data_IF_978145921108
#
_entry.id   IF_978145921108
#
_cell.length_a   1.000
_cell.length_b   1.000
_cell.length_c   1.000
_cell.angle_alpha   90.00
_cell.angle_beta   90.00
_cell.angle_gamma   90.00
#
_symmetry.space_group_name_H-M   'P 1'
#
loop_
_entity.id
_entity.type
_entity.pdbx_description
1 polymer ?
#
# COMPACT_ATOMS: atom_id res chain seq x y z
N UNK A 1 -3.38 -29.16 -52.55
CA UNK A 1 -3.00 -28.10 -52.20
C UNK A 1 -3.32 -27.09 -50.99
N UNK A 2 -2.34 -27.65 -49.71
CA UNK A 2 -2.58 -27.42 -48.75
C UNK A 2 -2.69 -26.08 -48.35
N UNK A 3 -3.46 -25.35 -47.71
CA UNK A 3 -3.81 -24.35 -46.95
C UNK A 3 -3.49 -24.21 -45.61
N UNK A 4 -2.04 -23.54 -44.96
CA UNK A 4 -1.78 -23.82 -43.73
C UNK A 4 -2.56 -23.13 -42.22
N UNK A 5 -3.46 -23.01 -41.65
CA UNK A 5 -3.90 -22.40 -40.49
C UNK A 5 -2.83 -21.57 -39.69
N UNK A 6 -3.10 -20.42 -39.76
CA UNK A 6 -2.17 -19.90 -38.59
C UNK A 6 -3.04 -20.09 -37.43
N UNK A 7 -2.30 -20.21 -36.31
CA UNK A 7 -2.83 -20.11 -34.77
C UNK A 7 -2.54 -18.66 -34.39
N UNK A 8 -3.22 -18.03 -33.84
CA UNK A 8 -3.08 -16.81 -33.24
C UNK A 8 -2.50 -16.91 -31.55
N UNK A 9 -1.33 -16.81 -31.24
CA UNK A 9 -0.30 -16.66 -30.47
C UNK A 9 -1.19 -15.62 -29.15
N UNK A 10 -1.54 -16.42 -28.76
CA UNK A 10 -2.40 -15.62 -27.24
C UNK A 10 -1.32 -15.13 -26.57
N UNK A 11 -1.66 -13.29 -26.52
CA UNK A 11 -1.17 -12.49 -25.82
C UNK A 11 -1.06 -12.73 -24.46
N UNK A 12 -0.17 -13.35 -23.71
CA UNK A 12 -0.06 -13.20 -21.96
C UNK A 12 0.25 -11.89 -21.71
N UNK A 13 -1.58 -11.73 -21.07
CA UNK A 13 -1.76 -10.27 -20.59
C UNK A 13 -0.91 -9.86 -19.23
N UNK A 14 0.45 -9.36 -19.02
CA UNK A 14 1.06 -9.05 -18.07
C UNK A 14 -0.37 -8.10 -17.07
N UNK A 15 -0.64 -8.47 -16.20
CA UNK A 15 -1.41 -7.98 -15.21
C UNK A 15 -0.66 -6.81 -14.06
N UNK A 16 -0.06 -5.87 -14.07
CA UNK A 16 -0.08 -5.21 -13.12
C UNK A 16 -0.71 -5.28 -11.81
N UNK A 17 -0.07 -5.85 -10.91
CA UNK A 17 -0.53 -6.14 -9.91
C UNK A 17 -0.66 -4.52 -8.97
N UNK A 18 -1.42 -3.61 -9.43
CA UNK A 18 -2.10 -2.46 -8.54
C UNK A 18 -3.07 -3.18 -7.65
N UNK A 19 -2.72 -2.88 -6.36
CA UNK A 19 -4.20 -3.42 -4.92
C UNK A 19 -5.13 -3.25 -5.53
N UNK A 20 -5.20 -2.47 -6.90
CA UNK A 20 -6.85 -2.36 -7.23
C UNK A 20 -7.72 -3.78 -7.07
N UNK A 21 -8.88 -3.52 -6.53
CA UNK A 21 -9.70 -4.71 -6.72
C UNK A 21 -10.29 -4.88 -7.92
N UNK A 22 -9.43 -5.22 -9.12
CA UNK A 22 -9.78 -5.78 -10.03
C UNK A 22 -10.52 -6.95 -9.78
N UNK A 23 -11.78 -7.09 -9.93
CA UNK A 23 -12.87 -8.42 -9.85
C UNK A 23 -12.48 -8.89 -11.16
N UNK A 24 -11.77 -9.74 -11.14
CA UNK A 24 -11.63 -10.24 -12.46
C UNK A 24 -12.46 -11.51 -12.39
N UNK A 25 -13.83 -11.26 -13.20
CA UNK A 25 -14.55 -11.84 -13.26
C UNK A 25 -13.87 -13.06 -14.72
N UNK A 26 -12.78 -14.12 -13.81
CA UNK A 26 -13.21 -15.53 -15.17
C UNK A 26 -14.67 -16.10 -15.22
N UNK A 27 -15.01 -15.74 -16.77
CA UNK A 27 -15.65 -16.64 -16.92
C UNK A 27 -15.61 -17.80 -17.35
N UNK A 28 -15.29 -19.36 -16.58
CA UNK A 28 -14.74 -20.50 -16.70
C UNK A 28 -15.60 -21.21 -16.08
N UNK A 29 -17.03 -21.80 -16.27
CA UNK A 29 -17.59 -22.63 -15.44
C UNK A 29 -16.75 -23.93 -14.96
N UNK A 30 -15.27 -24.60 -14.68
CA UNK A 30 -15.42 -26.13 -13.90
C UNK A 30 -16.03 -26.25 -12.47
N UNK A 31 -16.62 -27.36 -12.81
CA UNK A 31 -17.47 -27.47 -11.71
C UNK A 31 -16.68 -27.93 -10.11
N UNK A 32 -16.65 -27.57 -9.15
CA UNK A 32 -16.30 -27.99 -7.68
C UNK A 32 -15.09 -27.17 -7.10
N UNK A 33 -14.28 -26.17 -7.81
CA UNK A 33 -13.44 -25.48 -7.00
C UNK A 33 -13.85 -23.84 -6.84
N UNK A 34 -14.99 -23.75 -6.81
CA UNK A 34 -15.68 -22.64 -5.71
C UNK A 34 -15.78 -22.61 -4.46
N UNK A 35 -15.77 -23.75 -3.67
CA UNK A 35 -15.93 -24.12 -2.09
C UNK A 35 -14.47 -24.08 -1.73
N UNK A 36 -13.55 -24.20 -2.28
CA UNK A 36 -12.33 -24.17 -2.08
C UNK A 36 -11.60 -23.21 -0.77
N UNK A 37 -11.04 -23.62 -0.22
CA UNK A 37 -10.29 -22.80 0.35
C UNK A 37 -8.54 -22.59 -0.21
N UNK A 38 -8.52 -21.59 -0.55
CA UNK A 38 -6.91 -21.13 -0.83
C UNK A 38 -5.93 -21.25 0.35
N UNK A 39 -4.91 -21.39 -0.09
CA UNK A 39 -4.14 -21.03 1.28
C UNK A 39 -2.96 -20.27 0.56
N UNK A 40 -1.97 -19.04 0.37
CA UNK A 40 -0.86 -19.00 0.12
C UNK A 40 -0.13 -18.09 1.05
N UNK A 41 0.86 -17.91 1.07
CA UNK A 41 1.94 -16.33 1.71
C UNK A 41 3.03 -16.69 1.31
N UNK A 42 3.89 -15.76 2.04
CA UNK A 42 5.47 -15.20 1.25
C UNK A 42 6.45 -14.91 2.69
N UNK A 43 7.52 -14.90 2.59
CA UNK A 43 8.52 -15.21 3.35
C UNK A 43 9.29 -13.61 2.76
N UNK A 44 9.23 -12.41 3.15
CA UNK A 44 10.31 -11.16 2.88
C UNK A 44 11.28 -10.67 3.94
N UNK A 45 12.45 -10.58 3.18
CA UNK A 45 13.55 -10.64 4.09
C UNK A 45 14.79 -9.47 3.22
N UNK A 46 15.22 -8.51 4.07
CA UNK A 46 16.44 -7.80 3.72
C UNK A 46 17.67 -7.20 4.49
N UNK A 47 17.98 -6.38 3.56
CA UNK A 47 19.27 -6.07 4.20
C UNK A 47 19.64 -4.53 3.83
N UNK A 48 19.76 -3.61 4.64
CA UNK A 48 19.66 -2.17 4.24
C UNK A 48 21.02 -1.66 4.76
N UNK A 49 21.63 -0.64 4.36
CA UNK A 49 22.56 0.19 4.37
C UNK A 49 22.42 1.50 4.13
N UNK A 50 22.29 2.08 5.07
CA UNK A 50 22.73 3.97 5.54
C UNK A 50 24.22 4.34 5.14
N UNK A 51 24.11 4.70 3.97
CA UNK A 51 25.98 5.65 3.83
C UNK A 51 26.45 6.94 5.25
N UNK A 52 25.07 7.22 5.93
CA UNK A 52 25.10 8.43 6.46
C UNK A 52 25.56 7.75 7.95
N UNK A 53 25.40 6.22 7.91
CA UNK A 53 26.21 5.55 9.06
C UNK A 53 25.43 6.00 10.52
N UNK A 54 24.07 6.39 10.93
CA UNK A 54 23.28 6.80 11.96
C UNK A 54 23.61 6.04 13.19
N UNK A 55 23.73 6.13 13.99
CA UNK A 55 24.06 5.89 15.52
C UNK A 55 22.80 5.30 15.97
N UNK A 56 21.23 5.82 15.53
CA UNK A 56 20.59 4.97 15.87
C UNK A 56 19.79 3.35 14.90
N UNK A 57 20.68 3.17 14.12
CA UNK A 57 20.85 1.98 12.98
C UNK A 57 19.17 2.22 12.75
N UNK A 58 18.81 3.04 12.50
CA UNK A 58 17.43 3.38 11.84
C UNK A 58 17.14 4.40 10.33
N UNK A 59 16.47 4.40 9.29
CA UNK A 59 16.02 4.94 8.01
C UNK A 59 15.44 5.76 8.77
N UNK A 60 15.45 7.10 8.79
CA UNK A 60 14.28 8.17 8.72
C UNK A 60 13.14 7.94 7.89
N UNK A 61 12.21 8.69 8.15
CA UNK A 61 11.06 8.99 7.11
C UNK A 61 10.73 7.43 6.64
N UNK A 62 10.92 6.37 6.71
CA UNK A 62 10.95 5.00 6.28
C UNK A 62 9.82 3.62 7.34
N UNK A 63 9.75 3.14 6.68
CA UNK A 63 8.36 2.93 7.46
C UNK A 63 8.25 0.88 7.41
N UNK A 64 8.88 0.72 6.29
CA UNK A 64 9.09 -0.91 6.19
C UNK A 64 10.79 -1.46 5.72
N UNK A 65 11.46 -0.58 6.28
CA UNK A 65 13.24 -0.40 5.78
C UNK A 65 13.26 0.32 6.77
N UNK A 66 12.71 0.59 8.07
CA UNK A 66 13.97 1.23 9.02
C UNK A 66 15.02 0.64 9.60
N UNK A 67 15.31 -0.76 10.01
CA UNK A 67 16.49 -0.99 10.13
C UNK A 67 17.52 -0.85 8.91
N UNK A 68 18.63 -0.66 9.74
CA UNK A 68 19.54 -0.45 8.87
C UNK A 68 21.21 -1.08 9.33
N UNK A 69 21.95 -1.88 8.39
CA UNK A 69 22.71 -2.44 8.65
C UNK A 69 22.58 -3.67 9.55
N UNK A 70 21.85 -3.94 9.36
CA UNK A 70 21.56 -5.51 9.70
C UNK A 70 20.11 -6.40 8.50
N UNK A 71 20.45 -7.81 8.54
CA UNK A 71 19.26 -8.19 8.40
C UNK A 71 18.10 -8.40 9.05
N UNK A 72 17.09 -8.28 8.10
CA UNK A 72 15.26 -8.29 8.91
C UNK A 72 14.25 -8.55 8.11
N UNK A 73 13.83 -9.39 8.86
CA UNK A 73 12.64 -9.73 8.55
C UNK A 73 11.39 -8.97 8.58
N UNK A 74 11.10 -8.76 7.27
CA UNK A 74 10.24 -7.19 7.01
C UNK A 74 8.91 -8.20 7.23
N UNK A 75 8.48 -9.54 6.66
CA UNK A 75 6.83 -9.46 6.54
C UNK A 75 6.77 -11.22 6.72
N UNK A 76 6.42 -11.68 7.28
CA UNK A 76 5.39 -13.24 6.79
C UNK A 76 4.57 -12.86 6.68
N UNK A 77 3.73 -13.81 6.01
CA UNK A 77 2.38 -13.57 5.70
C UNK A 77 1.47 -14.98 5.15
N UNK A 78 0.48 -15.04 5.68
CA UNK A 78 0.13 -15.79 5.70
C UNK A 78 -1.05 -15.77 5.17
N UNK A 79 -2.30 -16.23 3.80
CA UNK A 79 -3.84 -16.19 3.19
C UNK A 79 -4.23 -17.03 2.98
N UNK A 80 -5.37 -16.68 4.11
CA UNK A 80 -6.64 -18.23 3.82
C UNK A 80 -7.67 -17.42 3.32
N UNK A 81 -8.18 -17.56 2.25
CA UNK A 81 -9.53 -17.12 1.50
C UNK A 81 -10.00 -18.17 0.76
N UNK A 82 -11.49 -17.60 0.82
CA UNK A 82 -12.34 -18.42 0.50
C UNK A 82 -13.49 -17.57 -0.47
N UNK A 83 -13.37 -17.96 -1.98
CA UNK A 83 -14.26 -17.04 -2.80
C UNK A 83 -15.85 -16.84 -2.24
N UNK A 84 -16.12 -15.86 -2.53
CA UNK A 84 -17.60 -15.42 -1.94
C UNK A 84 -18.51 -15.89 -3.11
N UNK A 85 -19.58 -17.26 -2.80
CA UNK A 85 -20.27 -17.71 -3.52
C UNK A 85 -21.85 -18.32 -3.04
N UNK A 86 -22.73 -17.45 -2.51
CA UNK A 86 -22.67 -15.60 -2.25
C UNK A 86 -21.78 -15.34 -0.83
N UNK A 87 -21.45 -16.46 -0.18
CA UNK A 87 -20.39 -16.00 1.08
C UNK A 87 -19.22 -16.39 1.16
N UNK A 88 -18.26 -16.10 1.32
CA UNK A 88 -16.64 -15.86 1.41
C UNK A 88 -16.27 -15.63 2.93
N UNK A 89 -15.06 -15.31 2.92
CA UNK A 89 -14.16 -14.90 3.93
C UNK A 89 -12.51 -14.52 3.49
N UNK A 90 -12.03 -13.73 3.95
CA UNK A 90 -10.22 -13.52 4.09
C UNK A 90 -9.67 -13.37 5.11
N UNK A 91 -8.57 -14.16 5.69
CA UNK A 91 -7.83 -14.10 7.07
C UNK A 91 -6.41 -13.87 6.35
N UNK A 92 -5.96 -12.70 6.74
CA UNK A 92 -4.36 -12.44 6.59
C UNK A 92 -3.43 -12.47 7.52
N UNK A 93 -1.97 -13.23 8.01
CA UNK A 93 -1.83 -13.20 9.30
C UNK A 93 -0.51 -12.70 8.86
N UNK A 94 0.03 -12.33 9.78
CA UNK A 94 1.46 -11.58 9.39
C UNK A 94 2.59 -11.65 10.72
N UNK A 95 3.58 -11.63 10.59
CA UNK A 95 4.66 -11.25 11.45
C UNK A 95 6.04 -10.59 11.07
N UNK A 96 6.70 -10.10 11.59
CA UNK A 96 7.62 -9.05 11.01
C UNK A 96 7.36 -7.48 11.35
N UNK A 97 8.60 -6.95 11.06
CA UNK A 97 8.66 -5.36 11.20
C UNK A 97 7.60 -4.10 10.80
N UNK A 98 7.38 -4.68 9.91
CA UNK A 98 6.85 -4.12 8.91
C UNK A 98 4.97 -4.57 9.48
N UNK A 99 4.60 -5.43 9.86
CA UNK A 99 3.25 -5.84 11.05
C UNK A 99 3.42 -4.89 12.22
N UNK A 100 4.62 -4.42 12.47
CA UNK A 100 4.85 -3.60 14.01
C UNK A 100 4.14 -2.04 13.34
N UNK A 101 4.84 -2.14 12.25
CA UNK A 101 4.58 -0.41 11.80
C UNK A 101 2.66 -0.37 11.57
N UNK A 102 2.02 -1.44 10.49
CA UNK A 102 0.85 -1.50 10.40
C UNK A 102 0.07 -1.50 11.54
N UNK A 103 0.54 -1.87 12.75
CA UNK A 103 -0.35 -2.05 13.87
C UNK A 103 0.29 -0.69 14.81
N UNK A 104 0.76 -0.15 14.63
CA UNK A 104 1.05 1.00 15.06
C UNK A 104 1.57 0.79 16.59
N UNK A 105 2.66 -0.38 16.89
CA UNK A 105 3.37 -1.43 17.42
C UNK A 105 4.82 0.05 17.51
N UNK A 106 4.98 0.60 18.71
CA UNK A 106 5.99 1.11 19.07
C UNK A 106 6.96 -0.07 19.40
N UNK A 107 8.42 -0.14 18.54
CA UNK A 107 9.24 -0.99 19.22
C UNK A 107 9.93 -1.12 20.23
N UNK A 108 9.04 -0.81 20.95
CA UNK A 108 9.51 -1.18 22.94
C UNK A 108 7.86 -1.00 22.98
N UNK A 109 6.65 -0.73 22.53
CA UNK A 109 5.41 -0.25 22.88
C UNK A 109 4.64 -1.39 23.75
N UNK A 110 4.02 -1.60 25.19
CA UNK A 110 2.84 -2.15 25.20
C UNK A 110 1.51 -2.31 24.32
N UNK A 111 0.90 -2.53 23.27
CA UNK A 111 -0.64 -2.31 22.87
C UNK A 111 -1.63 -3.11 23.54
N UNK A 112 -2.50 -2.38 23.98
CA UNK A 112 -3.18 -3.27 24.61
C UNK A 112 -4.48 -4.26 24.12
N UNK A 113 -4.27 -4.49 22.61
CA UNK A 113 -4.56 -5.72 22.15
C UNK A 113 -3.95 -6.61 21.37
N UNK A 114 -3.03 -7.29 22.65
CA UNK A 114 -1.80 -7.82 21.59
C UNK A 114 -2.42 -9.35 20.11
N UNK A 115 -3.79 -9.30 20.55
CA UNK A 115 -4.31 -10.53 19.40
C UNK A 115 -4.57 -10.09 18.59
N UNK A 116 -4.89 -8.87 17.81
CA UNK A 116 -5.30 -8.22 16.69
C UNK A 116 -4.02 -7.64 16.00
N UNK A 117 -3.06 -7.84 16.43
CA UNK A 117 -1.27 -7.21 16.16
C UNK A 117 -1.14 -8.26 15.19
N UNK A 118 -0.87 -9.66 14.74
CA UNK A 118 -0.93 -10.46 13.78
C UNK A 118 -2.23 -10.19 12.63
N UNK A 119 -3.13 -9.65 12.66
CA UNK A 119 -4.41 -9.86 11.93
C UNK A 119 -4.33 -8.23 10.95
N UNK A 120 -3.57 -8.72 9.93
CA UNK A 120 -3.46 -7.78 8.98
C UNK A 120 -5.06 -7.64 8.36
N UNK A 121 -5.63 -8.90 7.86
CA UNK A 121 -6.86 -8.53 7.11
C UNK A 121 -7.88 -9.64 7.74
N UNK A 122 -9.07 -9.49 8.52
CA UNK A 122 -10.46 -10.35 8.60
C UNK A 122 -11.29 -9.99 8.15
N UNK A 123 -12.46 -10.33 6.76
CA UNK A 123 -13.42 -9.75 6.87
C UNK A 123 -14.09 -11.17 6.15
N UNK A 124 -15.45 -11.01 6.71
CA UNK A 124 -16.17 -11.77 5.53
C UNK A 124 -17.01 -10.77 4.63
N UNK A 125 -17.30 -12.21 3.30
CA UNK A 125 -17.88 -11.13 2.08
C UNK A 125 -18.80 -11.80 1.79
N UNK A 126 -20.26 -11.07 1.61
CA UNK A 126 -21.50 -11.85 0.99
C UNK A 126 -21.68 -10.86 -0.27
N UNK A 127 -21.99 -11.71 -1.59
CA UNK A 127 -22.27 -11.05 -2.66
C UNK A 127 -23.59 -11.02 -2.68
N UNK A 128 -24.52 -10.07 -3.14
CA UNK A 128 -26.09 -9.49 -3.04
C UNK A 128 -26.63 -9.61 -4.62
N UNK A 129 -27.50 -10.29 -4.88
CA UNK A 129 -27.79 -10.31 -6.16
C UNK A 129 -28.68 -8.89 -6.71
N UNK A 130 -27.87 -8.14 -6.52
CA UNK A 130 -28.93 -6.30 -6.91
C UNK A 130 -27.91 -5.93 -7.87
N UNK A 131 -28.78 -5.71 -9.29
CA UNK A 131 -28.40 -5.47 -10.34
C UNK A 131 -27.11 -6.24 -11.01
N UNK A 132 -25.60 -5.54 -11.03
CA UNK A 132 -24.18 -6.42 -11.31
C UNK A 132 -23.74 -7.07 -10.33
N UNK A 133 -24.30 -7.00 -8.81
CA UNK A 133 -23.68 -7.74 -8.07
C UNK A 133 -23.31 -7.02 -6.94
N UNK A 134 -23.92 -6.36 -5.22
CA UNK A 134 -23.27 -5.74 -4.65
C UNK A 134 -22.57 -6.60 -3.59
N UNK A 135 -21.24 -6.43 -3.66
CA UNK A 135 -20.35 -7.05 -2.27
C UNK A 135 -20.43 -6.41 -0.92
N UNK A 136 -20.36 -6.85 -0.12
CA UNK A 136 -20.21 -6.34 1.02
C UNK A 136 -19.23 -7.28 1.69
N UNK A 137 -18.20 -6.49 2.35
CA UNK A 137 -17.21 -6.69 2.80
C UNK A 137 -17.65 -6.30 4.61
N UNK A 138 -17.34 -7.04 5.69
CA UNK A 138 -17.46 -6.95 6.92
C UNK A 138 -16.23 -7.40 7.70
N UNK A 139 -15.85 -6.20 8.27
CA UNK A 139 -14.46 -6.91 8.97
C UNK A 139 -12.91 -5.80 9.34
N UNK A 140 -11.97 -6.39 8.99
CA UNK A 140 -10.72 -5.63 8.86
C UNK A 140 -10.30 -5.80 7.91
N UNK A 141 -9.93 -4.96 7.08
CA UNK A 141 -9.47 -4.81 5.82
C UNK A 141 -8.27 -3.71 5.36
N UNK A 142 -7.53 -4.13 4.03
CA UNK A 142 -6.43 -2.77 4.04
C UNK A 142 -7.12 -1.73 3.50
N UNK A 143 -6.71 -0.59 3.58
CA UNK A 143 -7.27 0.58 3.15
C UNK A 143 -7.42 0.79 1.32
N UNK A 144 -8.43 1.45 1.31
CA UNK A 144 -8.52 1.82 -0.34
C UNK A 144 -7.37 3.03 -0.73
N UNK A 145 -6.97 3.62 -0.16
CA UNK A 145 -6.14 4.56 -0.84
C UNK A 145 -4.88 4.43 -1.13
N UNK A 146 -3.98 5.11 -1.79
CA UNK A 146 -2.84 5.01 -2.11
C UNK A 146 -2.56 3.78 -3.39
N UNK A 147 -1.34 4.14 -3.75
CA UNK A 147 -1.36 3.32 -5.30
C UNK A 147 -0.35 1.56 -4.78
N UNK A 148 0.37 2.09 -3.40
CA UNK A 148 1.56 1.16 -2.99
C UNK A 148 0.44 0.29 -1.91
N UNK A 149 1.15 -1.29 -2.07
CA UNK A 149 0.45 -1.63 -0.88
C UNK A 149 1.42 -1.90 -0.05
N UNK A 150 1.07 -3.01 1.29
CA UNK A 150 1.98 -3.61 2.86
C UNK A 150 2.98 -4.50 1.82
N UNK A 151 2.64 -5.08 1.17
CA UNK A 151 3.57 -6.36 0.39
C UNK A 151 4.17 -5.73 -0.63
N UNK A 152 5.54 -6.15 0.10
CA UNK A 152 6.81 -5.51 -1.04
C UNK A 152 6.61 -6.26 -2.21
N UNK A 153 6.36 -7.67 -2.45
CA UNK A 153 6.51 -8.36 -3.55
C UNK A 153 5.17 -7.64 -4.07
N UNK A 154 3.93 -6.53 -4.36
CA UNK A 154 3.15 -6.54 -5.24
C UNK A 154 3.46 -4.78 -5.38
N UNK A 155 4.51 -4.02 -4.86
CA UNK A 155 5.00 -2.84 -5.40
C UNK A 155 6.20 -3.17 -6.45
N UNK A 156 6.19 -1.84 -7.42
CA UNK A 156 7.56 -1.87 -7.81
C UNK A 156 8.91 -1.67 -7.47
N UNK A 157 8.59 -0.76 -6.08
CA UNK A 157 9.87 -0.46 -5.40
C UNK A 157 9.90 -1.32 -3.92
N UNK A 158 11.01 -1.32 -3.31
CA UNK A 158 10.67 -2.23 -1.95
C UNK A 158 10.38 -1.51 -1.30
N UNK A 159 11.69 -0.15 -0.84
CA UNK A 159 10.72 0.92 0.03
C UNK A 159 9.36 1.10 -0.32
N UNK A 160 8.50 1.67 0.49
CA UNK A 160 7.57 2.63 0.42
C UNK A 160 7.65 3.95 -0.10
N UNK A 161 6.95 4.91 -0.49
CA UNK A 161 6.75 6.04 -0.88
C UNK A 161 6.54 6.55 0.75
N UNK A 162 6.63 8.23 0.45
CA UNK A 162 6.41 8.82 1.63
C UNK A 162 5.05 9.09 1.78
N UNK A 163 4.34 9.03 0.18
CA UNK A 163 2.59 9.25 0.16
C UNK A 163 2.24 7.86 1.35
N UNK A 164 2.73 6.81 0.84
CA UNK A 164 2.29 5.54 1.58
C UNK A 164 2.00 5.49 2.89
N UNK A 165 3.54 5.89 3.44
CA UNK A 165 4.12 5.71 4.77
C UNK A 165 3.59 6.89 5.47
N UNK A 166 2.60 8.01 5.31
CA UNK A 166 2.73 9.20 6.03
C UNK A 166 1.08 10.12 5.38
N UNK A 167 1.05 10.13 4.16
CA UNK A 167 -0.14 10.83 3.43
C UNK A 167 -1.51 9.79 4.42
N UNK A 168 -1.64 8.62 3.88
CA UNK A 168 -3.02 7.96 3.80
C UNK A 168 -2.84 6.24 5.11
N UNK A 169 -4.29 6.21 5.01
CA UNK A 169 -3.76 4.78 6.59
C UNK A 169 -3.20 3.39 5.64
N UNK A 170 -3.17 2.76 6.63
CA UNK A 170 -3.05 1.44 5.96
C UNK A 170 -4.26 0.28 5.92
N UNK A 171 -5.07 0.43 7.12
CA UNK A 171 -6.37 -0.51 7.37
C UNK A 171 -7.56 0.10 7.81
N UNK A 172 -8.65 -0.31 7.58
CA UNK A 172 -10.02 -0.22 8.47
C UNK A 172 -10.49 -1.27 9.00
N UNK A 173 -11.62 -0.80 10.01
CA UNK A 173 -12.34 -2.53 10.56
C UNK A 173 -13.62 -1.49 10.57
N UNK A 174 -14.76 -2.30 9.82
CA UNK A 174 -16.14 -1.51 8.80
C UNK A 174 -16.68 -2.63 8.60
N UNK A 175 -17.52 -1.84 7.44
CA UNK A 175 -18.09 -2.09 6.11
C UNK A 175 -17.64 -1.54 5.21
N UNK A 176 -17.48 -2.01 4.30
CA UNK A 176 -17.27 -1.69 2.94
C UNK A 176 -18.21 -2.41 1.97
N UNK A 177 -18.85 -1.59 0.89
CA UNK A 177 -19.54 -1.71 0.01
C UNK A 177 -19.49 -1.19 -1.69
N UNK A 178 -19.27 -2.32 -2.35
CA UNK A 178 -18.49 -2.47 -3.47
C UNK A 178 -19.64 -2.75 -4.49
N UNK A 179 -19.89 -1.96 -5.70
CA UNK A 179 -20.67 -1.79 -6.73
C UNK A 179 -20.15 -1.96 -7.81
N UNK A 180 -20.06 -2.46 -9.18
CA UNK A 180 -19.73 -2.43 -10.24
C UNK A 180 -20.61 -2.25 -11.41
N UNK A 181 -20.88 -0.72 -11.69
CA UNK A 181 -22.05 -0.04 -12.13
C UNK A 181 -22.03 -0.61 -14.01
N UNK A 182 -20.24 -0.88 -14.23
CA UNK A 182 -20.17 -1.34 -15.47
C UNK A 182 -18.57 -2.06 -15.19
N UNK A 183 -18.46 -3.22 -16.33
CA UNK A 183 -17.09 -3.24 -16.58
C UNK A 183 -15.87 -2.91 -16.50
N UNK A 184 -15.95 -1.57 -16.60
CA UNK A 184 -14.58 -0.79 -16.52
C UNK A 184 -15.13 0.78 -15.72
N UNK A 185 -16.18 0.77 -14.64
CA UNK A 185 -16.68 1.75 -13.62
C UNK A 185 -17.00 0.82 -12.39
N UNK A 186 -16.71 1.16 -11.22
CA UNK A 186 -16.39 0.68 -9.95
C UNK A 186 -16.81 1.75 -8.85
N UNK A 187 -17.50 1.52 -8.24
CA UNK A 187 -17.59 2.76 -6.79
C UNK A 187 -17.83 1.56 -5.70
N UNK A 188 -16.89 2.24 -4.27
CA UNK A 188 -17.08 1.46 -3.01
C UNK A 188 -17.40 2.51 -2.14
N UNK A 189 -17.94 2.30 -1.14
CA UNK A 189 -18.31 2.83 0.13
C UNK A 189 -18.01 2.43 1.44
N UNK A 190 -17.53 3.32 2.24
CA UNK A 190 -16.84 2.55 3.64
C UNK A 190 -17.28 3.37 4.75
N UNK A 191 -17.29 2.36 5.46
CA UNK A 191 -18.42 3.05 6.64
C UNK A 191 -17.59 1.98 7.57
N UNK A 192 -16.16 2.94 8.55
CA UNK A 192 -15.29 2.53 9.55
C UNK A 192 -14.96 2.98 10.58
N UNK A 193 -14.58 2.13 11.28
CA UNK A 193 -14.36 2.84 12.94
C UNK A 193 -13.17 4.16 12.72
N UNK A 194 -12.39 4.14 11.76
CA UNK A 194 -11.22 5.52 11.86
C UNK A 194 -10.16 5.34 10.96
N UNK A 195 -9.36 5.65 11.33
CA UNK A 195 -7.35 5.50 10.58
C UNK A 195 -6.83 4.55 11.54
N UNK A 196 -6.68 3.88 10.54
CA UNK A 196 -5.80 2.36 11.33
C UNK A 196 -6.53 2.26 12.84
N UNK A 197 -7.91 2.29 12.91
CA UNK A 197 -8.58 1.61 13.82
C UNK A 197 -9.24 0.82 14.30
N UNK A 198 -8.90 -0.53 15.07
CA UNK A 198 -9.52 -1.73 14.86
C UNK A 198 -10.74 -1.59 16.19
N UNK A 199 -10.26 -0.53 16.97
CA UNK A 199 -11.47 -0.04 18.00
C UNK A 199 -12.01 1.34 18.15
N UNK A 200 -13.09 1.89 17.54
CA UNK A 200 -13.65 3.15 17.67
C UNK A 200 -13.01 4.08 18.80
N UNK A 201 -12.57 5.28 18.51
CA UNK A 201 -11.66 5.50 20.00
C UNK A 201 -12.81 6.70 20.25
N UNK A 202 -13.97 7.34 19.49
CA UNK A 202 -14.88 8.08 19.38
C UNK A 202 -16.66 7.54 18.67
N UNK A 203 -17.30 8.50 19.10
CA UNK A 203 -18.85 8.34 18.88
C UNK A 203 -19.29 8.17 17.19
N UNK A 204 -17.96 8.74 16.29
CA UNK A 204 -18.86 9.27 15.25
C UNK A 204 -17.61 7.79 14.02
N UNK A 205 -18.80 7.71 12.75
CA UNK A 205 -17.82 6.68 11.89
C UNK A 205 -17.50 7.37 11.00
N UNK A 206 -15.99 6.88 10.66
CA UNK A 206 -15.53 7.49 9.37
C UNK A 206 -16.25 7.04 7.92
N UNK A 207 -16.04 7.83 6.80
CA UNK A 207 -16.77 7.39 5.97
C UNK A 207 -15.63 7.31 4.74
N UNK A 208 -15.74 6.53 3.51
CA UNK A 208 -14.78 6.39 2.45
C UNK A 208 -15.64 6.13 1.36
N UNK A 209 -15.17 6.45 0.02
CA UNK A 209 -15.21 6.60 -1.17
C UNK A 209 -14.03 6.20 -1.71
N UNK A 210 -14.33 4.94 -2.69
CA UNK A 210 -13.45 5.21 -3.43
C UNK A 210 -14.11 4.48 -4.97
N UNK A 211 -13.59 5.24 -6.19
CA UNK A 211 -14.18 5.23 -7.33
C UNK A 211 -13.22 5.07 -8.61
N UNK A 212 -12.97 3.64 -9.10
CA UNK A 212 -12.08 3.25 -9.80
C UNK A 212 -13.03 3.42 -11.59
N UNK A 213 -12.20 3.89 -12.31
CA UNK A 213 -12.40 4.14 -14.14
C UNK A 213 -12.05 3.73 -14.67
N UNK A 214 -11.99 3.11 -15.94
CA UNK A 214 -10.64 2.12 -16.80
C UNK A 214 -11.45 2.61 -18.33
N UNK A 215 -11.03 3.87 -18.63
CA UNK A 215 -11.56 4.74 -20.21
C UNK A 215 -11.05 3.84 -21.00
N UNK A 216 -9.79 2.73 -21.06
CA UNK A 216 -9.38 1.85 -21.44
C UNK A 216 -8.66 0.27 -21.42
N UNK A 217 -8.09 -0.59 -21.66
CA UNK A 217 -7.47 -1.09 -21.19
C UNK A 217 -6.01 -1.04 -20.48
N UNK A 218 -5.34 -0.17 -21.08
CA UNK A 218 -4.28 0.63 -20.73
C UNK A 218 -3.97 1.50 -19.79
N UNK A 219 -4.94 1.90 -19.63
CA UNK A 219 -5.54 3.45 -18.98
C UNK A 219 -6.47 3.18 -17.24
N UNK A 220 -6.01 3.19 -16.06
CA UNK A 220 -6.78 3.56 -15.00
C UNK A 220 -6.49 4.55 -14.18
N UNK A 221 -8.08 4.92 -13.97
CA UNK A 221 -8.03 6.04 -12.88
C UNK A 221 -8.60 5.68 -11.45
N UNK A 222 -8.40 6.44 -10.87
CA UNK A 222 -9.11 6.32 -8.94
C UNK A 222 -8.67 6.90 -8.47
N UNK A 223 -9.88 7.78 -7.76
CA UNK A 223 -10.40 8.96 -7.09
C UNK A 223 -10.57 8.07 -5.79
N UNK A 224 -9.79 8.52 -4.16
CA UNK A 224 -10.11 8.19 -3.28
C UNK A 224 -10.29 8.91 -2.07
N UNK A 225 -11.56 9.14 -1.02
CA UNK A 225 -11.65 9.45 -0.17
C UNK A 225 -11.77 9.40 1.09
N UNK A 226 -11.21 10.19 1.99
CA UNK A 226 -11.96 9.45 3.45
C UNK A 226 -12.36 10.90 4.21
N UNK A 227 -13.26 10.99 5.12
CA UNK A 227 -13.88 12.00 5.88
C UNK A 227 -14.34 11.36 7.53
N UNK A 228 -13.60 11.89 8.14
CA UNK A 228 -14.16 11.61 9.48
C UNK A 228 -13.10 11.96 10.94
N UNK A 229 -14.09 11.74 11.80
CA UNK A 229 -13.30 12.26 13.42
C UNK A 229 -12.51 11.46 13.84
N UNK A 230 -11.15 11.39 14.06
CA UNK A 230 -10.29 10.53 14.42
C UNK A 230 -9.32 10.79 15.89
N UNK A 231 -9.63 12.18 16.54
CA UNK A 231 -9.34 12.43 17.74
C UNK A 231 -10.50 11.57 19.23
N UNK A 232 -10.44 11.22 20.03
CA UNK A 232 -11.11 10.36 20.90
C UNK A 232 -11.84 12.52 22.02
N UNK A 233 -12.95 12.21 22.19
CA UNK A 233 -13.32 13.15 23.23
C UNK A 233 -12.43 13.58 24.32
N UNK A 234 -12.76 14.60 24.53
CA UNK A 234 -12.96 15.78 24.13
C UNK A 234 -12.21 16.79 23.26
N UNK A 235 -11.02 15.68 22.77
CA UNK A 235 -10.12 16.53 21.45
C UNK A 235 -10.38 16.34 19.81
N UNK A 236 -11.86 15.66 19.64
CA UNK A 236 -12.64 15.52 18.65
C UNK A 236 -13.70 16.75 17.87
N UNK A 237 -12.28 18.01 17.91
CA UNK A 237 -13.18 19.06 17.50
C UNK A 237 -13.51 19.26 15.95
N UNK A 238 -12.64 18.62 15.20
CA UNK A 238 -12.62 18.86 13.56
C UNK A 238 -12.12 17.32 13.03
N UNK A 239 -12.25 16.93 12.05
CA UNK A 239 -12.44 15.80 11.22
C UNK A 239 -10.95 16.00 10.78
N UNK A 240 -10.73 14.84 9.50
CA UNK A 240 -9.39 14.68 8.82
C UNK A 240 -10.31 13.71 7.72
N UNK A 241 -9.56 14.55 6.95
CA UNK A 241 -9.86 14.96 5.62
C UNK A 241 -8.77 14.20 4.75
N UNK A 242 -8.54 13.48 3.70
CA UNK A 242 -7.79 12.71 2.69
C UNK A 242 -8.46 12.51 0.80
N UNK A 243 -7.39 13.00 0.44
CA UNK A 243 -8.59 12.97 -1.33
C UNK A 243 -6.79 12.30 -1.70
N UNK A 244 -7.19 11.25 -2.32
CA UNK A 244 -6.06 10.30 -3.26
C UNK A 244 -6.43 10.10 -4.48
N UNK A 245 -5.92 10.48 -5.27
CA UNK A 245 -5.47 10.38 -6.72
C UNK A 245 -4.68 9.42 -7.45
N UNK A 246 -5.25 8.69 -8.49
CA UNK A 246 -4.35 7.75 -8.63
C UNK A 246 -4.36 7.32 -10.02
N UNK A 247 -3.27 7.67 -11.21
CA UNK A 247 -3.60 7.38 -12.52
C UNK A 247 -2.66 6.22 -12.87
N UNK A 248 -3.30 5.05 -13.58
CA UNK A 248 -1.78 4.02 -14.05
C UNK A 248 -2.06 4.01 -15.39
N UNK A 249 -0.98 3.99 -15.93
CA UNK A 249 -0.95 3.90 -17.75
C UNK A 249 0.02 2.81 -17.87
N UNK A 250 -0.18 1.85 -18.90
CA UNK A 250 0.55 0.68 -19.80
C UNK A 250 0.27 1.64 -20.95
N UNK A 251 1.91 2.46 -21.09
CA UNK A 251 2.47 2.92 -22.40
C UNK A 251 2.83 2.03 -23.52
N UNK A 252 3.49 0.85 -22.89
CA UNK A 252 3.83 -0.35 -23.97
C UNK A 252 3.93 -1.82 -23.25
N UNK A 253 3.41 -3.22 -23.56
CA UNK A 253 3.74 -3.92 -23.04
C UNK A 253 5.02 -4.46 -21.77
N UNK A 254 6.17 -3.63 -22.49
CA UNK A 254 6.99 -3.69 -21.45
C UNK A 254 7.12 -1.97 -20.26
N UNK A 255 6.59 -1.17 -20.71
CA UNK A 255 6.78 -0.01 -20.63
C UNK A 255 5.89 0.40 -19.45
N UNK A 256 4.99 0.99 -18.34
CA UNK A 256 3.95 1.22 -17.42
C UNK A 256 5.04 2.70 -16.40
N UNK A 257 3.79 3.28 -16.67
CA UNK A 257 4.06 4.96 -15.71
C UNK A 257 2.69 4.60 -15.14
N UNK A 258 2.92 5.52 -13.10
CA UNK A 258 1.60 5.82 -12.51
C UNK A 258 2.00 7.09 -11.95
N UNK A 259 0.83 7.53 -11.48
CA UNK A 259 1.06 9.04 -11.20
C UNK A 259 -0.03 8.58 -9.57
N UNK A 260 0.46 8.70 -8.39
CA UNK A 260 -0.11 8.86 -6.96
C UNK A 260 -0.08 10.33 -6.13
N UNK A 261 -1.26 11.16 -6.32
CA UNK A 261 -1.16 12.31 -5.36
C UNK A 261 -2.37 12.32 -4.55
N UNK A 262 -1.57 12.98 -3.00
CA UNK A 262 -2.53 13.02 -2.12
C UNK A 262 -2.63 14.54 -1.28
N UNK A 263 -3.33 14.85 -0.88
CA UNK A 263 -4.05 15.81 -0.03
C UNK A 263 -4.67 15.36 1.22
N UNK A 264 -4.01 16.14 2.34
CA UNK A 264 -5.00 15.38 3.59
C UNK A 264 -5.10 16.97 4.75
N UNK A 265 -6.11 16.97 5.51
CA UNK A 265 -6.07 17.93 6.28
C UNK A 265 -6.94 17.47 7.54
N UNK A 266 -6.12 18.04 8.60
CA UNK A 266 -7.21 17.70 10.16
C UNK A 266 -7.48 18.84 10.94
N UNK A 267 -8.50 19.11 11.79
CA UNK A 267 -8.64 20.15 12.31
C UNK A 267 -8.15 20.09 13.63
N UNK A 268 -7.29 20.45 14.88
CA UNK A 268 -7.46 20.03 15.69
C UNK A 268 -7.64 21.04 17.07
N UNK A 269 -7.18 20.90 18.08
CA UNK A 269 -7.20 22.23 19.53
C UNK A 269 -6.09 23.10 18.65
N UNK A 270 -4.87 22.55 18.30
CA UNK A 270 -4.35 23.82 17.68
C UNK A 270 -4.09 24.25 16.74
N UNK A 271 -4.56 23.85 16.01
CA UNK A 271 -5.66 24.62 14.74
C UNK A 271 -5.64 23.61 13.40
N UNK A 272 -5.95 24.10 12.16
CA UNK A 272 -5.68 22.91 11.10
C UNK A 272 -4.04 22.64 10.81
N UNK A 273 -3.73 21.36 10.22
CA UNK A 273 -3.03 20.82 10.05
C UNK A 273 -2.84 19.88 8.46
N UNK A 274 -2.01 20.62 8.01
CA UNK A 274 -2.20 19.85 6.39
C UNK A 274 -1.05 18.99 5.72
N UNK A 275 -1.11 18.25 5.16
CA UNK A 275 -0.14 17.61 4.19
C UNK A 275 -0.54 17.70 2.87
N UNK A 276 0.52 17.01 2.07
CA UNK A 276 0.18 16.85 0.55
C UNK A 276 1.79 16.28 -0.20
N UNK A 277 1.19 15.69 -1.04
CA UNK A 277 2.30 15.20 -1.95
C UNK A 277 2.28 14.27 -3.30
N UNK A 278 3.05 14.15 -4.17
CA UNK A 278 2.83 13.36 -5.07
C UNK A 278 4.03 13.08 -5.51
N UNK A 279 3.60 11.29 -6.04
CA UNK A 279 5.02 10.77 -6.37
C UNK A 279 4.46 9.92 -7.89
N UNK A 280 5.52 9.58 -9.11
CA UNK A 280 5.69 9.71 -10.05
C UNK A 280 6.48 8.07 -10.27
N UNK A 281 5.77 7.04 -11.05
CA UNK A 281 6.65 6.07 -10.99
C UNK A 281 7.08 5.82 -12.51
N UNK A 282 8.04 4.99 -13.00
CA UNK A 282 8.07 4.17 -14.12
C UNK A 282 8.86 2.65 -14.06
N UNK A 283 8.29 2.17 -14.59
CA UNK A 283 8.74 0.56 -14.54
C UNK A 283 8.87 0.05 -16.05
N UNK A 284 10.04 -0.50 -16.57
CA UNK A 284 10.59 -0.89 -17.77
C UNK A 284 10.61 -2.61 -16.90
N UNK A 285 10.13 -3.66 -17.83
CA UNK A 285 10.39 -4.73 -17.63
C UNK A 285 11.17 -5.24 -19.20
N UNK A 286 12.46 -6.00 -18.66
CA UNK A 286 13.34 -6.28 -20.10
C UNK A 286 13.02 -7.68 -20.63
N UNK A 287 11.98 -8.36 -19.72
CA UNK A 287 11.90 -9.53 -20.13
C UNK A 287 10.91 -10.03 -18.73
N UNK A 288 10.27 -11.47 -19.38
CA UNK A 288 9.66 -12.32 -18.21
C UNK A 288 10.00 -12.20 -16.46
N UNK A 289 11.55 -11.84 -16.62
CA UNK A 289 12.27 -12.21 -15.31
C UNK A 289 12.65 -11.04 -14.87
N UNK A 290 13.32 -9.81 -15.68
CA UNK A 290 13.64 -9.09 -15.08
C UNK A 290 13.33 -7.48 -15.41
N UNK A 291 12.89 -6.60 -14.30
CA UNK A 291 12.76 -5.00 -14.62
C UNK A 291 13.41 -3.96 -14.09
N UNK A 292 13.07 -2.93 -14.54
CA UNK A 292 13.54 -1.56 -13.50
C UNK A 292 12.99 -0.88 -13.12
N UNK A 293 12.62 -0.23 -11.96
CA UNK A 293 11.56 0.97 -11.77
C UNK A 293 12.25 1.93 -10.81
N UNK A 294 11.99 3.23 -11.44
CA UNK A 294 11.95 4.46 -10.92
C UNK A 294 10.66 5.00 -10.04
N UNK A 295 11.25 5.90 -8.90
CA UNK A 295 10.09 6.65 -8.68
C UNK A 295 10.60 7.81 -7.62
N UNK A 296 10.01 8.74 -8.42
CA UNK A 296 10.27 10.21 -7.87
C UNK A 296 9.20 10.75 -7.00
N UNK A 297 9.62 11.42 -5.67
CA UNK A 297 8.59 11.89 -4.76
C UNK A 297 8.78 13.48 -4.39
N UNK A 298 7.95 13.70 -3.77
CA UNK A 298 7.98 15.36 -3.29
C UNK A 298 6.67 15.10 -2.17
N UNK A 299 6.79 15.21 -1.24
CA UNK A 299 6.01 15.30 0.26
C UNK A 299 6.11 16.78 0.89
N UNK A 300 5.10 17.04 1.50
CA UNK A 300 4.88 18.60 1.77
C UNK A 300 4.35 18.45 3.54
N UNK A 301 4.89 18.41 4.38
CA UNK A 301 3.88 18.63 5.92
C UNK A 301 4.31 19.81 6.47
N UNK A 302 3.87 20.60 6.32
CA UNK A 302 3.54 22.03 7.04
C UNK A 302 4.45 22.43 8.29
N UNK A 303 3.52 21.54 9.31
CA UNK A 303 3.55 21.32 10.58
C UNK A 303 4.80 20.18 11.04
N UNK A 304 4.80 19.21 10.44
CA UNK A 304 5.58 18.41 10.61
C UNK A 304 4.74 17.07 11.35
N UNK A 305 3.50 17.22 10.83
CA UNK A 305 1.97 16.98 12.19
C UNK A 305 2.12 15.16 11.33
N UNK A 306 1.86 15.10 10.14
CA UNK A 306 1.53 13.78 9.29
C UNK A 306 3.26 12.93 9.58
N UNK A 307 4.03 13.29 9.58
CA UNK A 307 5.13 12.76 9.67
C UNK A 307 5.16 12.43 11.34
N UNK A 308 4.75 12.92 12.43
CA UNK A 308 5.06 13.00 13.69
C UNK A 308 6.20 13.87 14.08
N UNK A 309 7.15 14.58 12.92
CA UNK A 309 8.77 15.37 13.59
C UNK A 309 8.47 16.24 14.05
N UNK A 310 6.76 16.80 13.98
CA UNK A 310 6.91 18.75 14.64
C UNK A 310 7.86 19.23 14.08
N UNK A 311 8.10 19.29 13.03
CA UNK A 311 9.31 20.27 12.21
C UNK A 311 8.81 21.22 11.51
N UNK A 312 8.37 22.40 12.04
CA UNK A 312 7.78 23.57 10.84
C UNK A 312 8.44 23.57 9.20
N UNK A 313 7.20 23.39 8.17
CA UNK A 313 8.00 24.16 7.17
C UNK A 313 8.57 22.47 6.26
N UNK A 314 8.51 21.27 7.21
CA UNK A 314 8.89 20.19 6.27
C UNK A 314 8.79 20.05 5.02
N UNK A 315 9.57 19.60 4.13
CA UNK A 315 9.38 19.20 2.52
C UNK A 315 10.51 18.28 2.68
N UNK A 316 10.15 17.17 2.17
CA UNK A 316 10.69 15.94 1.63
C UNK A 316 10.87 15.33 0.61
N UNK A 317 11.96 14.96 -0.53
CA UNK A 317 11.91 14.69 -1.62
C UNK A 317 12.88 13.46 -1.63
N UNK A 318 12.36 12.67 -2.52
CA UNK A 318 12.82 10.94 -2.62
C UNK A 318 13.00 10.73 -4.32
N UNK A 319 13.87 10.30 -4.46
CA UNK A 319 14.59 9.10 -5.83
C UNK A 319 14.86 7.80 -5.67
N UNK A 320 14.51 6.69 -6.05
CA UNK A 320 14.49 5.81 -5.93
C UNK A 320 14.93 4.73 -7.37
N UNK A 321 15.01 3.82 -7.36
CA UNK A 321 15.60 3.16 -8.38
C UNK A 321 15.75 1.65 -7.75
N UNK A 322 15.00 0.67 -8.34
CA UNK A 322 15.07 -0.84 -7.98
C UNK A 322 15.56 -1.38 -8.92
N UNK A 323 15.97 -2.55 -9.39
CA UNK A 323 16.32 -3.39 -9.84
C UNK A 323 15.70 -4.83 -9.40
N UNK A 324 14.66 -5.73 -10.23
CA UNK A 324 14.19 -6.69 -9.88
C UNK A 324 14.66 -7.71 -11.01
N UNK A 325 14.68 -8.98 -10.26
CA UNK A 325 15.19 -10.54 -10.93
C UNK A 325 14.51 -11.48 -10.06
N UNK A 326 13.56 -11.91 -10.76
CA UNK A 326 12.89 -13.19 -10.89
C UNK A 326 13.43 -14.83 -11.12
N UNK A 327 14.14 -15.26 -9.97
CA UNK A 327 15.06 -16.56 -10.23
C UNK A 327 14.12 -17.79 -10.43
N UNK A 328 12.92 -17.58 -10.23
CA UNK A 328 12.07 -18.79 -10.25
C UNK A 328 10.43 -17.76 -9.74
N UNK A 329 9.09 -18.43 -10.60
CA UNK A 329 7.51 -17.97 -10.16
C UNK A 329 7.73 -17.60 -7.99
N UNK A 330 8.38 -18.65 -7.63
CA UNK A 330 8.39 -18.57 -6.32
C UNK A 330 9.58 -17.56 -5.52
N UNK A 331 10.61 -17.04 -6.28
CA UNK A 331 11.84 -16.38 -5.55
C UNK A 331 12.00 -14.87 -6.83
N UNK A 332 11.55 -13.83 -5.70
CA UNK A 332 12.05 -12.37 -6.15
C UNK A 332 13.03 -12.51 -5.24
N UNK A 333 13.90 -11.39 -6.10
CA UNK A 333 15.35 -10.64 -5.31
C UNK A 333 15.41 -8.98 -5.99
N UNK A 334 15.52 -8.12 -5.01
CA UNK A 334 15.64 -6.66 -5.76
C UNK A 334 17.02 -6.46 -4.85
N UNK A 335 17.27 -5.08 -5.94
CA UNK A 335 18.42 -3.81 -5.36
C UNK A 335 17.77 -2.65 -5.61
N UNK A 336 17.63 -2.21 -4.32
CA UNK A 336 17.61 -0.60 -4.33
C UNK A 336 18.37 -0.12 -4.29
N UNK A 337 18.22 1.47 -4.82
CA UNK A 337 19.36 3.05 -3.77
C UNK A 337 18.05 3.81 -3.55
N UNK A 338 17.92 4.21 -2.83
CA UNK A 338 17.35 5.46 -2.77
C UNK A 338 17.71 6.93 -1.92
N UNK A 339 17.78 8.14 -2.39
CA UNK A 339 18.22 9.02 -1.69
C UNK A 339 16.80 10.04 -1.36
N UNK A 340 16.75 10.31 0.10
CA UNK A 340 15.58 11.36 0.89
C UNK A 340 16.52 12.58 1.14
N UNK A 341 15.76 14.02 0.76
CA UNK A 341 16.35 14.63 1.50
C UNK A 341 15.39 15.84 1.60
N UNK A 342 15.88 16.49 2.33
CA UNK A 342 15.13 17.99 2.55
C UNK A 342 16.00 19.05 2.93
N UNK A 343 14.95 20.39 2.83
CA UNK A 343 15.57 21.81 2.83
C UNK A 343 15.82 21.84 4.34
N UNK A 344 15.16 21.32 5.14
CA UNK A 344 15.19 21.14 6.78
C UNK A 344 16.41 20.06 7.04
N UNK A 345 17.60 19.80 7.69
CA UNK A 345 18.53 19.12 8.26
C UNK A 345 17.59 17.87 9.58
N UNK A 346 16.77 16.73 9.50
CA UNK A 346 16.37 16.24 9.76
C UNK A 346 16.85 14.78 9.45
N UNK A 347 18.13 14.02 8.89
CA UNK A 347 18.35 13.31 8.53
C UNK A 347 19.66 13.24 10.08
N UNK A 348 20.13 12.01 10.48
CA UNK A 348 21.29 11.52 11.35
C UNK A 348 22.42 11.55 10.24
N UNK A 349 23.92 12.07 10.98
CA UNK A 349 24.78 11.41 10.51
C UNK A 349 25.64 11.03 11.43
N UNK A 350 25.91 9.58 11.46
CA UNK A 350 26.78 9.06 12.77
C UNK A 350 25.99 9.30 14.28
N UNK A 351 26.51 9.71 15.26
CA UNK A 351 25.82 10.40 16.62
C UNK A 351 25.29 11.42 16.67
N UNK A 352 25.65 11.92 15.17
CA UNK A 352 24.78 13.21 15.26
C UNK A 352 23.48 12.93 14.86
N UNK A 353 22.11 13.60 15.58
CA UNK A 353 20.51 13.76 15.40
C UNK A 353 20.53 15.09 14.78
N UNK A 354 19.78 14.64 13.60
CA UNK A 354 18.71 15.53 12.78
C UNK A 354 19.92 16.73 12.22
N UNK A 355 21.36 16.56 11.72
CA UNK A 355 22.16 17.14 11.64
C UNK A 355 22.55 17.38 10.05
N UNK A 356 22.09 16.71 9.28
CA UNK A 356 21.59 16.32 7.26
C UNK A 356 21.12 16.56 6.46
N UNK A 357 21.26 16.93 5.42
CA UNK A 357 19.47 17.51 4.76
C UNK A 357 19.40 15.94 3.85
N UNK A 358 20.13 15.18 4.42
CA UNK A 358 19.44 13.93 3.08
C UNK A 358 20.27 12.51 3.67
N UNK A 359 19.87 11.46 3.20
CA UNK A 359 20.18 10.18 3.68
C UNK A 359 20.42 8.91 2.20
N UNK A 360 21.35 8.94 2.04
CA UNK A 360 21.26 7.48 1.15
C UNK A 360 21.50 6.48 1.35
N UNK A 361 20.45 5.35 1.13
CA UNK A 361 20.34 3.65 1.21
C UNK A 361 20.58 2.66 0.02
N UNK A 362 20.95 2.10 -0.16
CA UNK A 362 21.09 0.80 -0.27
C UNK A 362 20.59 -0.67 0.03
N UNK A 363 19.26 -1.20 -0.49
CA UNK A 363 18.88 -2.29 0.09
C UNK A 363 18.78 -3.45 -0.83
N UNK A 364 18.99 -4.67 -0.27
CA UNK A 364 18.69 -5.91 -0.66
C UNK A 364 17.86 -6.42 -0.66
N UNK A 365 16.53 -6.88 -0.93
CA UNK A 365 15.81 -7.61 -0.60
C UNK A 365 15.17 -8.81 -1.36
N UNK A 366 14.80 -10.01 -0.46
CA UNK A 366 14.81 -11.25 -0.80
C UNK A 366 13.03 -11.43 -0.46
N UNK A 367 12.20 -12.42 -1.62
CA UNK A 367 10.80 -12.52 -1.29
C UNK A 367 10.31 -14.08 -1.80
N UNK A 368 10.57 -15.08 -0.72
CA UNK A 368 9.95 -16.30 -1.47
C UNK A 368 8.98 -16.69 -1.26
N UNK A 369 7.58 -16.89 -2.08
CA UNK A 369 5.81 -16.90 -2.30
C UNK A 369 5.84 -18.14 -2.58
N UNK A 370 4.20 -19.01 -1.65
CA UNK A 370 4.20 -20.52 -2.54
C UNK A 370 2.63 -20.01 -2.51
#
# INVERSE_FOLDING_TARGET
MIIHGFTPVRSAGFLISCSVFVLQFAVGQSKDSSQAISVSGFVDAYYSKNFADPASHANKLRNFDIPENQINLSLAEIVLQKKAQPIGFRVDVDFGTANDVVQGIAPYGTTPYSTLTNIQQAYLTGVIPIGNGLTADVGKFVTHMGYEVIESKDNWNYSRSLLFAWAIPYYHTGLRLTYPFADNFTVALHVVNGWNSNIDNNAEKSLGLAVSYSPSGSTGLMLNVMDGFEQPPPFDVGKKKVFDFIVTQNVTDAFALTLNADYGDETLISGLKTWRGAAVYGRYAFNAKSAVALRGEIFDDPEGYATGLGVPQLDVKEVTATYEYKFVDALLVRGEARYDFSTTPIFDKKANVNTVNGQMTFLVGVVAMF
#
